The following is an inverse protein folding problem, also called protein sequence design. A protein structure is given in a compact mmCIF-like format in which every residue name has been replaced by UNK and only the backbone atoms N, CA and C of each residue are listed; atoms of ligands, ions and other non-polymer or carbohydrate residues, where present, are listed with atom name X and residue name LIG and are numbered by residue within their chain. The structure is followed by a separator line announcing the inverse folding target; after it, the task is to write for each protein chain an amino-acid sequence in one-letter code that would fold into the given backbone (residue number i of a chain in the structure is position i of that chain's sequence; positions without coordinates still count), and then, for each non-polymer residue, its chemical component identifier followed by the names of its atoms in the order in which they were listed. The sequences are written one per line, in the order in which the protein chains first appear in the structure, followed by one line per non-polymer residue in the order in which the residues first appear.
data_IF_962542492774
#
_entry.id   IF_962542492774
#
_cell.length_a   1.000
_cell.length_b   1.000
_cell.length_c   1.000
_cell.angle_alpha   90.00
_cell.angle_beta   90.00
_cell.angle_gamma   90.00
#
_symmetry.space_group_name_H-M   'P 1'
#
loop_
_entity.id
_entity.type
_entity.pdbx_description
1 polymer ?
#
# COMPACT_ATOMS: atom_id res chain seq x y z
N UNK A 1 1.56 4.09 -6.41
CA UNK A 1 1.62 4.21 -7.88
C UNK A 1 2.01 5.59 -7.58
N UNK A 2 0.71 6.77 -7.57
CA UNK A 2 0.66 8.11 -7.98
C UNK A 2 1.88 8.54 -7.20
N UNK A 3 1.83 8.52 -5.73
CA UNK A 3 3.03 9.03 -5.13
C UNK A 3 4.58 9.11 -5.69
N UNK A 4 4.68 7.89 -6.03
CA UNK A 4 6.06 7.51 -6.60
C UNK A 4 6.49 8.26 -7.76
N UNK A 5 5.03 7.75 -8.72
CA UNK A 5 5.31 8.52 -10.11
C UNK A 5 6.03 9.96 -9.94
N UNK A 6 5.38 10.95 -9.03
CA UNK A 6 5.42 12.45 -8.49
C UNK A 6 6.83 12.30 -8.58
N UNK A 7 7.56 11.86 -7.41
CA UNK A 7 8.57 12.30 -6.61
C UNK A 7 9.80 11.14 -6.94
N UNK A 8 9.88 10.38 -7.16
CA UNK A 8 10.84 9.39 -7.49
C UNK A 8 11.35 9.30 -9.19
N UNK A 9 12.65 9.88 -9.57
CA UNK A 9 13.34 9.72 -10.76
C UNK A 9 13.21 8.21 -11.33
N UNK A 10 12.30 8.32 -13.05
CA UNK A 10 12.21 6.93 -13.08
C UNK A 10 10.99 6.31 -13.05
N UNK A 11 10.16 6.85 -12.48
CA UNK A 11 8.89 6.19 -12.08
C UNK A 11 7.91 7.13 -12.81
N UNK A 12 8.59 7.90 -13.14
CA UNK A 12 7.64 8.95 -13.97
C UNK A 12 6.19 8.35 -14.19
N UNK A 13 6.62 7.79 -15.73
CA UNK A 13 5.80 7.06 -16.58
C UNK A 13 4.95 6.73 -16.06
N UNK A 14 4.47 6.32 -14.90
CA UNK A 14 3.40 5.21 -14.22
C UNK A 14 2.26 6.28 -14.35
N UNK A 15 2.47 7.55 -13.85
CA UNK A 15 1.41 8.48 -13.90
C UNK A 15 1.52 9.80 -15.26
N UNK A 16 1.01 9.45 -16.51
CA UNK A 16 1.32 10.24 -17.36
C UNK A 16 0.52 11.72 -17.50
N UNK A 17 -1.15 11.83 -15.83
CA UNK A 17 -1.75 12.76 -16.49
C UNK A 17 -1.36 14.16 -15.68
N UNK A 18 -2.01 15.68 -16.72
CA UNK A 18 -1.15 16.91 -16.40
C UNK A 18 -1.39 17.04 -14.64
N UNK A 19 -2.39 16.35 -13.97
CA UNK A 19 -2.72 17.34 -12.52
C UNK A 19 -3.06 15.70 -11.78
N UNK A 20 -4.02 16.05 -11.01
CA UNK A 20 -4.53 15.10 -9.69
C UNK A 20 -6.31 15.53 -9.70
N UNK A 21 -6.75 15.95 -10.79
CA UNK A 21 -8.03 16.38 -10.56
C UNK A 21 -9.14 15.09 -10.35
N UNK A 22 -9.92 15.06 -10.00
CA UNK A 22 -11.60 13.91 -9.88
C UNK A 22 -11.04 13.32 -11.39
N UNK A 23 -10.95 13.60 -12.66
CA UNK A 23 -11.19 13.34 -13.99
C UNK A 23 -10.42 12.63 -14.23
N UNK A 24 -8.64 13.33 -13.94
CA UNK A 24 -6.98 12.45 -14.09
C UNK A 24 -7.09 11.26 -13.06
N UNK A 25 -7.46 11.32 -12.03
CA UNK A 25 -7.67 10.07 -11.11
C UNK A 25 -8.32 9.23 -11.56
N UNK A 26 -9.02 9.58 -11.39
CA UNK A 26 -10.46 8.38 -12.14
C UNK A 26 -10.11 7.54 -13.21
N UNK A 27 -9.75 8.56 -14.30
CA UNK A 27 -9.03 7.87 -15.12
C UNK A 27 -7.88 6.75 -15.16
N UNK A 28 -7.05 7.26 -14.27
CA UNK A 28 -5.58 6.45 -13.71
C UNK A 28 -6.17 5.53 -13.15
N UNK A 29 -7.12 5.16 -12.08
CA UNK A 29 -7.95 4.43 -11.46
C UNK A 29 -8.36 2.96 -12.58
N UNK A 30 -9.19 3.91 -13.37
CA UNK A 30 -9.82 2.99 -14.18
C UNK A 30 -8.30 2.24 -15.26
N UNK A 31 -7.17 2.94 -15.87
CA UNK A 31 -6.20 1.82 -16.29
C UNK A 31 -5.69 0.80 -15.36
N UNK A 32 -5.64 0.80 -13.74
CA UNK A 32 -5.00 0.42 -13.15
C UNK A 32 -5.49 -1.06 -12.84
N UNK A 33 -7.07 -0.68 -12.99
CA UNK A 33 -8.42 -1.56 -12.60
C UNK A 33 -8.24 -2.63 -13.63
N UNK A 34 -8.27 -2.15 -14.75
CA UNK A 34 -7.87 -3.48 -16.02
C UNK A 34 -6.95 -4.95 -15.60
N UNK A 35 -6.01 -4.33 -14.74
CA UNK A 35 -4.79 -5.12 -14.07
C UNK A 35 -5.22 -5.80 -13.00
N UNK A 36 -5.99 -4.99 -11.81
CA UNK A 36 -6.06 -5.48 -10.77
C UNK A 36 -7.92 -4.75 -10.73
N UNK A 37 -7.95 -5.86 -11.44
CA UNK A 37 -9.49 -6.39 -11.48
C UNK A 37 -10.21 -7.09 -10.14
N UNK A 38 -10.45 -6.94 -9.06
CA UNK A 38 -11.27 -7.48 -8.14
C UNK A 38 -11.54 -9.01 -8.52
N UNK A 39 -11.73 -10.00 -7.81
CA UNK A 39 -12.51 -11.16 -7.86
C UNK A 39 -13.91 -10.55 -7.01
N UNK A 40 -14.74 -11.33 -6.28
CA UNK A 40 -16.07 -11.75 -5.65
C UNK A 40 -15.06 -11.28 -4.22
N UNK A 41 -14.60 -12.04 -3.97
CA UNK A 41 -13.52 -11.75 -2.67
C UNK A 41 -12.20 -10.64 -2.58
N UNK A 42 -12.80 -10.39 -3.47
CA UNK A 42 -11.68 -8.66 -3.57
C UNK A 42 -10.51 -9.44 -4.22
N UNK A 43 -9.09 -8.78 -3.51
CA UNK A 43 -7.88 -9.11 -4.09
C UNK A 43 -7.17 -9.76 -2.92
N UNK A 44 -7.15 -10.44 -2.94
CA UNK A 44 -7.27 -11.56 -1.00
C UNK A 44 -5.09 -11.59 -0.62
N UNK A 45 -4.61 -11.60 -1.93
CA UNK A 45 -3.52 -12.18 -1.60
C UNK A 45 -2.23 -10.94 -2.01
N UNK A 46 -0.87 -11.18 -1.30
CA UNK A 46 0.16 -9.66 -0.97
C UNK A 46 0.76 -10.15 -2.90
N UNK A 47 0.69 -11.57 -3.20
CA UNK A 47 1.43 -11.85 -4.54
C UNK A 47 0.55 -11.82 -5.63
N UNK A 48 -1.01 -11.70 -5.56
CA UNK A 48 -1.22 -11.93 -6.33
C UNK A 48 -1.46 -9.97 -7.04
N UNK A 49 -1.61 -9.17 -6.10
CA UNK A 49 -1.52 -7.59 -5.88
C UNK A 49 -0.09 -6.97 -6.52
N UNK A 50 0.89 -8.31 -6.18
CA UNK A 50 2.35 -7.64 -6.63
C UNK A 50 2.50 -7.62 -8.17
N UNK A 51 2.46 -9.19 -8.73
CA UNK A 51 2.06 -9.28 -10.16
C UNK A 51 1.43 -8.58 -10.90
N UNK A 52 0.07 -7.89 -10.47
CA UNK A 52 -0.75 -7.13 -11.26
C UNK A 52 -0.03 -5.71 -11.05
N UNK A 53 0.38 -4.97 -9.88
CA UNK A 53 0.41 -3.98 -9.80
C UNK A 53 2.32 -3.71 -11.09
N UNK A 54 2.96 -4.95 -10.91
CA UNK A 54 4.18 -5.22 -11.43
C UNK A 54 3.99 -4.90 -13.30
N UNK A 55 2.57 -5.97 -13.77
CA UNK A 55 2.67 -5.92 -15.11
C UNK A 55 1.83 -4.50 -15.20
N UNK A 56 1.14 -3.60 -14.27
CA UNK A 56 1.03 -2.07 -15.33
C UNK A 56 1.77 -1.37 -15.51
N UNK A 57 2.79 -1.51 -14.20
CA UNK A 57 4.18 -0.32 -14.26
C UNK A 57 4.90 -0.94 -15.52
N UNK A 58 5.31 -2.49 -15.59
CA UNK A 58 5.19 -2.47 -16.96
C UNK A 58 5.02 -2.40 -18.36
N UNK A 59 3.67 -2.21 -18.53
CA UNK A 59 2.80 -1.59 -19.33
C UNK A 59 2.84 -0.28 -19.45
N UNK A 60 3.56 0.32 -18.53
CA UNK A 60 4.08 1.90 -18.43
C UNK A 60 5.47 1.76 -18.95
N UNK A 61 6.54 0.92 -19.63
CA UNK A 61 7.84 0.70 -19.50
C UNK A 61 8.74 0.97 -18.44
N UNK A 62 8.00 0.87 -17.47
CA UNK A 62 8.46 1.38 -15.62
C UNK A 62 8.72 -0.38 -15.61
N UNK A 63 9.84 -0.86 -14.84
CA UNK A 63 10.37 -1.86 -13.77
C UNK A 63 10.69 -1.74 -12.36
N UNK A 64 9.34 -2.56 -11.79
CA UNK A 64 9.01 -2.47 -10.37
C UNK A 64 9.45 -3.67 -9.92
N UNK A 65 10.52 -4.11 -8.55
CA UNK A 65 10.01 -5.16 -7.90
C UNK A 65 9.34 -4.48 -6.67
N UNK A 66 9.24 -6.05 -5.71
CA UNK A 66 8.41 -5.48 -4.49
C UNK A 66 8.82 -6.41 -3.22
N UNK A 67 9.34 -5.72 -2.54
CA UNK A 67 9.41 -6.55 -0.78
C UNK A 67 7.54 -7.15 -0.20
N UNK A 68 7.50 -7.94 0.71
CA UNK A 68 6.45 -8.18 0.75
C UNK A 68 6.57 -9.06 2.45
N UNK A 69 5.94 -8.53 3.36
CA UNK A 69 5.65 -9.38 4.69
C UNK A 69 4.11 -9.92 4.92
N UNK A 70 4.23 -11.25 5.22
CA UNK A 70 3.31 -11.85 5.22
C UNK A 70 2.91 -12.44 6.84
N UNK A 71 1.44 -12.07 7.02
CA UNK A 71 1.59 -12.49 8.87
C UNK A 71 2.29 -11.96 9.62
N UNK A 72 2.82 -10.60 9.67
CA UNK A 72 4.02 -10.18 11.20
C UNK A 72 3.36 -10.81 12.18
N UNK A 73 4.25 -11.17 12.85
CA UNK A 73 4.11 -11.82 14.08
C UNK A 73 4.28 -11.01 15.22
N UNK A 74 5.03 -9.65 15.44
CA UNK A 74 5.44 -9.06 16.07
C UNK A 74 5.38 -7.44 15.36
N UNK A 75 5.02 -6.56 16.37
CA UNK A 75 4.83 -5.07 15.85
C UNK A 75 6.59 -4.65 15.77
N UNK A 76 7.78 -5.04 16.04
CA UNK A 76 8.74 -4.56 15.66
C UNK A 76 9.65 -5.26 14.24
N UNK A 77 8.96 -5.95 14.03
CA UNK A 77 8.89 -6.44 12.78
C UNK A 77 8.37 -5.72 11.08
N UNK A 78 7.11 -5.72 11.57
CA UNK A 78 6.01 -4.50 11.25
C UNK A 78 6.74 -3.09 10.82
N UNK A 79 7.10 -3.15 12.12
CA UNK A 79 7.79 -1.10 12.10
C UNK A 79 8.89 -1.06 10.84
N UNK A 80 9.95 -2.19 11.39
CA UNK A 80 11.14 -2.35 9.86
C UNK A 80 10.49 -1.85 9.29
N UNK A 81 9.45 -2.60 8.56
CA UNK A 81 9.27 -2.98 7.26
C UNK A 81 8.45 -2.08 6.33
N UNK A 82 6.99 -1.14 7.79
CA UNK A 82 6.79 -0.12 7.18
C UNK A 82 8.39 1.07 6.83
N UNK A 83 8.88 1.62 7.62
CA UNK A 83 10.23 2.02 7.71
C UNK A 83 11.10 1.98 6.88
N UNK A 84 11.29 0.76 6.34
CA UNK A 84 12.52 0.29 5.03
C UNK A 84 11.39 1.12 3.88
N UNK A 85 10.05 1.00 3.28
CA UNK A 85 9.60 1.38 2.21
C UNK A 85 9.28 2.94 2.15
N UNK A 86 9.31 3.77 3.22
CA UNK A 86 8.97 4.95 3.72
C UNK A 86 10.17 5.64 3.74
N UNK A 87 11.14 5.16 4.02
CA UNK A 87 12.82 5.74 3.35
C UNK A 87 13.04 5.87 2.11
N UNK A 88 12.50 5.03 1.31
CA UNK A 88 12.71 5.44 -0.20
C UNK A 88 11.71 5.98 -1.23
N UNK A 89 10.87 6.70 -0.56
CA UNK A 89 9.80 7.70 -1.12
C UNK A 89 8.63 6.58 -1.28
N UNK A 90 8.54 5.37 -1.11
CA UNK A 90 7.58 4.02 -1.19
C UNK A 90 6.38 3.87 -0.13
N UNK A 91 5.31 4.40 -0.08
CA UNK A 91 4.54 4.21 0.79
C UNK A 91 3.99 3.43 0.68
N UNK A 92 3.29 2.17 2.01
CA UNK A 92 3.28 0.82 2.11
C UNK A 92 1.93 0.09 1.81
N UNK A 93 1.96 -0.35 1.16
CA UNK A 93 0.66 -0.92 0.95
C UNK A 93 0.04 -2.19 1.97
N UNK A 94 -1.14 -2.20 2.46
CA UNK A 94 -1.39 -2.90 3.90
C UNK A 94 -2.91 -3.65 3.73
N UNK A 95 -2.42 -4.91 3.57
CA UNK A 95 -3.94 -5.99 3.60
C UNK A 95 -4.45 -6.25 4.53
N UNK A 96 -5.62 -5.95 4.74
CA UNK A 96 -6.33 -7.11 6.47
C UNK A 96 -7.27 -7.57 5.63
N UNK A 97 -7.43 -8.88 6.16
CA UNK A 97 -8.85 -9.57 6.19
C UNK A 97 -9.39 -10.02 8.09
N UNK A 98 -10.92 -9.59 7.68
CA UNK A 98 -11.17 -9.22 9.08
C UNK A 98 -11.31 -9.01 9.99
N UNK A 99 -10.04 -7.33 9.84
CA UNK A 99 -9.74 -7.03 10.99
C UNK A 99 -11.34 -6.70 11.80
N UNK A 100 -10.72 -6.36 13.42
CA UNK A 100 -11.63 -6.06 14.45
C UNK A 100 -11.83 -4.07 14.32
N UNK A 101 -11.02 -3.40 13.20
CA UNK A 101 -11.11 -2.33 13.39
C UNK A 101 -11.70 -2.25 12.32
N UNK A 102 -12.72 -1.57 11.79
CA UNK A 102 -13.77 -1.67 11.04
C UNK A 102 -13.49 -1.14 9.67
N UNK A 103 -13.01 0.35 9.85
CA UNK A 103 -12.18 0.97 9.13
C UNK A 103 -10.94 -0.12 8.23
N UNK A 104 -10.65 -1.02 8.51
CA UNK A 104 -9.15 -1.82 7.51
C UNK A 104 -10.35 -3.22 7.48
N UNK A 105 -11.19 -3.70 7.33
CA UNK A 105 -11.66 -4.92 7.00
C UNK A 105 -11.64 -4.91 5.48
N UNK A 106 -11.49 -6.19 4.93
CA UNK A 106 -11.56 -6.61 3.96
C UNK A 106 -10.75 -5.78 2.93
N UNK A 107 -10.51 -4.74 3.09
CA UNK A 107 -9.83 -3.98 1.62
C UNK A 107 -8.25 -3.16 2.30
N UNK A 108 -7.54 -3.41 1.31
CA UNK A 108 -6.48 -2.10 1.07
C UNK A 108 -6.16 -0.87 1.45
N UNK A 109 -5.41 -0.65 2.30
CA UNK A 109 -5.22 0.60 2.67
C UNK A 109 -3.66 1.00 2.27
N UNK A 110 -3.42 2.16 2.12
CA UNK A 110 -1.91 2.54 2.11
C UNK A 110 -1.43 3.86 3.06
N UNK A 111 -0.43 3.03 3.43
CA UNK A 111 0.24 3.80 4.66
C UNK A 111 1.06 4.44 4.05
N UNK A 112 1.33 5.77 4.63
CA UNK A 112 2.18 7.18 4.74
C UNK A 112 3.02 7.84 5.19
N UNK A 113 2.77 7.29 6.59
CA UNK A 113 3.69 7.45 7.73
C UNK A 113 3.27 6.68 8.62
N UNK A 114 4.55 6.47 10.06
CA UNK A 114 4.57 6.34 10.72
C UNK A 114 5.29 7.00 12.15
N UNK A 115 4.35 6.58 13.17
CA UNK A 115 4.60 7.57 14.73
C UNK A 115 4.17 6.92 15.76
N UNK A 116 4.92 7.35 16.53
CA UNK A 116 4.85 6.77 18.23
C UNK A 116 4.02 8.15 18.75
N UNK A 117 3.11 7.79 19.33
CA UNK A 117 2.51 8.73 20.45
C UNK A 117 3.23 9.06 21.99
N UNK A 118 3.00 9.90 22.47
CA UNK A 118 3.65 9.74 24.40
C UNK A 118 3.04 8.86 25.35
N UNK A 119 3.25 8.06 24.98
CA UNK A 119 2.83 6.81 25.87
C UNK A 119 3.11 5.37 25.33
N UNK A 120 3.79 5.58 23.74
CA UNK A 120 4.96 4.97 23.35
C UNK A 120 4.18 3.69 22.50
N UNK A 121 2.46 4.21 22.41
CA UNK A 121 1.76 3.35 21.20
C UNK A 121 2.02 3.54 19.88
N UNK A 122 2.36 2.53 19.21
CA UNK A 122 2.61 2.76 18.05
C UNK A 122 1.49 2.77 16.80
N UNK A 123 1.89 3.60 15.76
CA UNK A 123 0.47 4.33 14.99
C UNK A 123 1.27 4.62 13.38
N UNK A 124 0.49 3.68 12.35
CA UNK A 124 0.41 4.00 11.24
C UNK A 124 -0.50 5.10 10.47
N UNK A 125 0.25 5.90 10.09
CA UNK A 125 -0.60 7.15 9.42
C UNK A 125 -1.01 6.46 7.67
N UNK A 126 -2.00 6.89 7.17
CA UNK A 126 -2.54 5.75 6.26
C UNK A 126 -3.43 6.83 5.63
N UNK A 127 -3.47 6.96 3.79
CA UNK A 127 -4.65 7.14 2.72
C UNK A 127 -5.57 6.40 2.45
N UNK A 128 -6.80 6.27 3.11
CA UNK A 128 -7.76 5.10 3.01
C UNK A 128 -9.13 6.62 2.56
N UNK A 129 -9.50 5.63 1.64
CA UNK A 129 -11.15 6.14 0.79
C UNK A 129 -10.71 7.76 0.65
N UNK A 130 -9.48 8.26 0.59
CA UNK A 130 -8.86 9.50 0.27
C UNK A 130 -8.95 10.79 1.20
N UNK A 131 -8.90 9.83 2.35
CA UNK A 131 -8.77 10.77 3.81
C UNK A 131 -7.69 10.50 4.46
N UNK A 132 -6.85 11.18 5.36
CA UNK A 132 -5.80 10.68 6.36
C UNK A 132 -6.49 10.25 7.27
N UNK A 133 -6.46 9.02 7.66
CA UNK A 133 -6.55 7.97 9.02
C UNK A 133 -5.50 7.71 9.37
N UNK A 134 -5.59 7.56 11.02
CA UNK A 134 -4.56 6.75 11.86
C UNK A 134 -4.72 5.80 12.90
N UNK A 135 -3.89 4.53 12.66
CA UNK A 135 -4.66 3.05 13.03
C UNK A 135 -3.54 2.72 14.19
N UNK A 136 -3.57 2.24 15.42
CA UNK A 136 -3.19 1.42 15.80
C UNK A 136 -2.20 0.36 15.54
N UNK A 137 -0.91 0.58 15.39
CA UNK A 137 -0.33 -0.76 14.47
C UNK A 137 -0.30 -2.04 15.59
N UNK A 138 -0.06 -1.76 17.05
CA UNK A 138 -0.04 -2.51 18.14
C UNK A 138 -1.20 -3.45 18.21
N UNK A 139 -2.15 -2.69 18.35
CA UNK A 139 -4.11 -3.53 17.88
C UNK A 139 -4.29 -4.15 16.34
N UNK A 140 -3.60 -3.44 15.66
CA UNK A 140 -3.60 -4.75 14.08
C UNK A 140 -2.83 -5.71 13.99
N UNK A 141 -1.70 -5.64 14.74
CA UNK A 141 -0.67 -6.92 15.20
C UNK A 141 -1.53 -8.08 16.17
N UNK A 142 -1.84 -7.42 17.29
CA UNK A 142 -2.64 -8.31 18.17
C UNK A 142 -3.99 -8.68 18.02
N UNK A 143 -4.36 -8.62 16.58
CA UNK A 143 -6.18 -8.96 16.58
C UNK A 143 -5.76 -9.97 15.80
N UNK A 144 -6.63 -10.57 16.53
CA UNK A 144 -6.92 -12.15 14.73
C UNK A 144 -7.20 -11.68 14.24
N UNK A 145 -6.88 -11.96 12.91
CA UNK A 145 -7.26 -11.91 11.50
C UNK A 145 -6.71 -13.13 10.34
N UNK A 146 -7.58 -13.13 9.43
CA UNK A 146 -7.33 -14.48 8.72
C UNK A 146 -6.53 -13.96 7.21
N UNK A 147 -6.21 -13.23 7.25
CA UNK A 147 -4.54 -12.82 6.26
C UNK A 147 -4.21 -11.30 6.64
N UNK A 148 -3.47 -10.84 6.64
CA UNK A 148 -3.02 -9.70 6.68
C UNK A 148 -1.66 -9.51 6.36
N UNK A 149 -0.95 -8.34 5.77
CA UNK A 149 0.33 -8.17 4.72
C UNK A 149 0.83 -6.89 4.53
N UNK A 150 1.74 -6.83 4.10
CA UNK A 150 2.60 -5.38 3.93
C UNK A 150 3.47 -5.32 2.67
N UNK A 151 3.08 -4.32 1.35
CA UNK A 151 4.04 -4.45 0.72
C UNK A 151 4.76 -3.37 0.12
N UNK A 152 5.73 -2.93 0.00
CA UNK A 152 6.04 -1.74 -0.84
C UNK A 152 6.95 -1.90 -2.18
N UNK A 153 7.28 -1.25 -3.02
CA UNK A 153 7.76 -1.34 -4.19
C UNK A 153 8.73 -0.35 -4.49
N UNK A 154 9.74 -0.90 -5.56
CA UNK A 154 11.19 -0.34 -5.64
C UNK A 154 11.51 -0.25 -7.12
N UNK A 155 12.31 0.53 -7.75
CA UNK A 155 12.82 0.28 -8.97
C UNK A 155 14.07 -0.83 -8.28
N UNK A 156 14.25 -2.02 -9.17
CA UNK A 156 15.41 -2.87 -9.09
C UNK A 156 16.96 -1.95 -9.22
N UNK A 157 18.17 -1.91 -8.98
CA UNK A 157 19.13 -1.76 -9.44
C UNK A 157 20.00 -2.35 -10.33
#
# INVERSE_FOLDING_TARGET
MIHMAMYRKGLEDIYRYPGLSRVEFTRFIDEIYRYVKPNIFGIPSLGKLNKRLKSFAKSKGVILDAKSLSMPKDVDTAINFIKEGLMIDSPVLMLTWNSKIKNLRYHWVTITGYVKDLEGINYIITSNWGQKEMFSLDNWIKEKNLYRGLIYFYQPI
#
